data_IF_659917349717
#
_entry.id   IF_659917349717
#
_cell.length_a   1.000
_cell.length_b   1.000
_cell.length_c   1.000
_cell.angle_alpha   90.00
_cell.angle_beta   90.00
_cell.angle_gamma   90.00
#
_symmetry.space_group_name_H-M   'P 1'
#
loop_
_entity.id
_entity.type
_entity.pdbx_description
1 polymer ?
#
# COMPACT_ATOMS: atom_id res chain seq x y z
N UNK A 1 -8.09 24.96 -22.31
CA UNK A 1 -8.28 24.26 -21.14
C UNK A 1 -8.18 25.03 -19.84
N UNK A 2 -9.37 25.10 -19.44
CA UNK A 2 -9.82 26.40 -18.22
C UNK A 2 -8.98 26.15 -17.53
N UNK A 3 -8.05 27.37 -16.68
CA UNK A 3 -7.84 27.42 -15.77
C UNK A 3 -7.89 26.09 -14.62
N UNK A 4 -9.36 26.53 -13.89
CA UNK A 4 -10.14 25.88 -12.76
C UNK A 4 -10.14 23.91 -13.05
N UNK A 5 -9.99 23.67 -14.35
CA UNK A 5 -9.50 22.79 -14.39
C UNK A 5 -8.78 21.92 -14.09
N UNK A 6 -6.72 22.55 -14.69
CA UNK A 6 -6.01 22.32 -14.80
C UNK A 6 -5.26 22.55 -13.09
N UNK A 7 -6.15 23.27 -12.46
CA UNK A 7 -5.44 23.92 -10.78
C UNK A 7 -6.49 22.31 -10.26
N UNK A 8 -7.54 21.73 -10.64
CA UNK A 8 -7.74 20.55 -10.17
C UNK A 8 -7.67 19.09 -10.66
N UNK A 9 -6.75 19.09 -11.71
CA UNK A 9 -5.69 17.86 -12.21
C UNK A 9 -4.57 18.27 -11.27
N UNK A 10 -4.07 19.11 -10.70
CA UNK A 10 -2.87 19.41 -10.20
C UNK A 10 -3.12 18.68 -8.67
N UNK A 11 -4.41 19.24 -7.93
CA UNK A 11 -4.68 18.71 -6.53
C UNK A 11 -4.89 17.32 -6.67
N UNK A 12 -5.48 16.50 -7.70
CA UNK A 12 -6.16 15.72 -7.53
C UNK A 12 -4.40 14.67 -8.02
N UNK A 13 -3.44 14.98 -8.93
CA UNK A 13 -1.86 14.68 -8.98
C UNK A 13 -1.32 14.69 -7.51
N UNK A 14 -1.11 15.81 -6.87
CA UNK A 14 -0.56 15.80 -5.83
C UNK A 14 -1.08 15.20 -4.66
N UNK A 15 -2.33 15.00 -4.22
CA UNK A 15 -3.08 13.95 -3.75
C UNK A 15 -3.04 12.29 -4.08
N UNK A 16 -2.84 11.71 -5.01
CA UNK A 16 -2.72 10.33 -5.60
C UNK A 16 -1.49 9.98 -5.03
N UNK A 17 0.07 11.59 -5.25
CA UNK A 17 1.09 10.93 -5.21
C UNK A 17 1.37 10.82 -3.97
N UNK A 18 0.68 11.70 -2.57
CA UNK A 18 0.62 11.49 -1.34
C UNK A 18 -0.01 10.14 -0.67
N UNK A 19 -0.82 9.90 -1.62
CA UNK A 19 -1.74 7.91 -1.41
C UNK A 19 -0.10 7.17 -1.67
N UNK A 20 0.41 7.03 -2.72
CA UNK A 20 1.29 6.42 -3.19
C UNK A 20 2.38 6.41 -2.27
N UNK A 21 2.74 7.34 -1.78
CA UNK A 21 4.15 7.61 -0.92
C UNK A 21 3.52 7.09 0.76
N UNK A 22 2.18 7.23 1.01
CA UNK A 22 2.09 6.31 2.32
C UNK A 22 1.86 4.94 2.60
N UNK A 23 1.30 4.56 0.73
CA UNK A 23 1.31 3.11 0.83
C UNK A 23 2.47 2.36 0.00
N UNK A 24 3.77 3.64 0.34
CA UNK A 24 4.92 2.92 -0.32
C UNK A 24 5.63 1.94 1.24
N UNK A 25 5.44 1.85 1.95
CA UNK A 25 5.54 0.80 3.39
C UNK A 25 6.13 -0.51 3.07
N UNK A 26 5.64 -1.04 1.80
CA UNK A 26 5.67 -2.35 1.01
C UNK A 26 7.67 -2.32 0.65
N UNK A 27 7.75 -0.94 0.19
CA UNK A 27 9.08 -0.70 0.12
C UNK A 27 10.41 -0.50 1.02
N UNK A 28 9.86 -0.11 2.63
CA UNK A 28 10.26 0.04 3.48
C UNK A 28 10.29 -1.81 4.36
N UNK A 29 10.25 -2.88 3.83
CA UNK A 29 10.05 -4.33 4.30
C UNK A 29 11.58 -4.66 4.90
N UNK A 30 12.52 -4.12 3.82
CA UNK A 30 14.47 -4.66 4.38
C UNK A 30 14.17 -4.16 5.45
N UNK A 31 13.95 -2.70 6.43
CA UNK A 31 14.07 -2.22 7.79
C UNK A 31 13.00 -3.31 8.83
N UNK A 32 12.02 -3.52 8.87
CA UNK A 32 11.65 -4.41 9.40
C UNK A 32 12.41 -5.49 9.67
N UNK A 33 12.92 -6.48 8.08
CA UNK A 33 13.14 -7.85 8.42
C UNK A 33 14.61 -7.89 9.05
N UNK A 34 15.14 -6.57 8.91
CA UNK A 34 16.38 -6.43 9.43
C UNK A 34 16.39 -6.41 11.20
N UNK A 35 15.70 -5.35 11.39
CA UNK A 35 14.99 -5.44 12.76
C UNK A 35 13.99 -6.76 13.76
N UNK A 36 13.70 -7.37 12.87
CA UNK A 36 12.64 -8.47 13.02
C UNK A 36 14.17 -9.51 13.28
N UNK A 37 15.13 -9.97 12.70
CA UNK A 37 16.31 -10.68 12.35
C UNK A 37 17.50 -9.99 13.01
N UNK A 38 17.40 -9.10 14.08
CA UNK A 38 17.93 -8.95 15.04
C UNK A 38 17.53 -9.31 16.43
N UNK A 39 16.37 -8.96 16.18
CA UNK A 39 15.27 -9.23 17.28
C UNK A 39 15.97 -10.80 17.86
N UNK A 40 15.46 -11.37 16.65
CA UNK A 40 15.72 -12.99 16.96
C UNK A 40 16.94 -13.52 17.41
N UNK A 41 17.95 -12.98 16.37
CA UNK A 41 19.63 -13.32 17.12
C UNK A 41 19.75 -12.96 18.16
N UNK A 42 19.52 -11.50 18.90
CA UNK A 42 19.35 -11.45 20.71
C UNK A 42 18.70 -12.20 21.53
N UNK A 43 17.55 -12.81 21.08
CA UNK A 43 16.43 -13.67 21.72
C UNK A 43 16.07 -13.36 22.91
N UNK A 44 15.71 -11.82 22.96
CA UNK A 44 15.14 -10.98 24.12
C UNK A 44 14.01 -11.61 24.59
N UNK A 45 13.41 -11.73 25.94
CA UNK A 45 12.10 -12.24 26.49
C UNK A 45 11.22 -11.28 25.97
N UNK A 46 10.13 -12.07 25.45
CA UNK A 46 8.98 -10.88 24.04
C UNK A 46 9.48 -10.63 22.74
N UNK A 47 10.28 -10.75 22.27
CA UNK A 47 10.85 -10.47 21.01
C UNK A 47 10.32 -11.56 20.03
N UNK A 48 10.94 -11.32 18.46
CA UNK A 48 10.53 -12.20 17.60
C UNK A 48 11.31 -13.70 18.01
N UNK A 49 10.39 -14.84 17.48
CA UNK A 49 11.04 -16.35 17.70
C UNK A 49 10.72 -16.66 16.29
N UNK A 50 11.06 -16.15 15.27
CA UNK A 50 10.73 -16.79 13.88
C UNK A 50 11.95 -17.54 13.51
N UNK A 51 11.54 -18.03 12.70
CA UNK A 51 12.83 -19.27 11.46
C UNK A 51 13.66 -17.78 10.80
N UNK A 52 14.82 -17.25 10.71
CA UNK A 52 15.30 -16.61 9.97
C UNK A 52 15.37 -17.19 8.44
N UNK A 53 15.09 -17.95 8.30
CA UNK A 53 14.23 -18.32 6.69
C UNK A 53 13.05 -18.16 6.12
N UNK A 54 12.51 -17.64 6.90
CA UNK A 54 10.75 -17.37 6.93
C UNK A 54 10.80 -15.72 7.06
N UNK A 55 11.45 -15.06 6.90
CA UNK A 55 11.81 -13.68 7.66
C UNK A 55 10.89 -12.96 6.45
N UNK A 56 10.79 -13.19 4.54
CA UNK A 56 10.41 -13.05 3.77
C UNK A 56 8.84 -13.11 3.60
N UNK A 57 8.41 -13.88 4.13
CA UNK A 57 6.89 -15.02 4.11
C UNK A 57 5.69 -13.56 3.96
N UNK A 58 5.66 -12.61 5.02
CA UNK A 58 5.11 -11.73 5.06
C UNK A 58 5.25 -10.43 4.07
N UNK A 59 6.09 -10.62 3.09
CA UNK A 59 6.52 -9.50 2.34
C UNK A 59 5.67 -10.31 0.90
N UNK A 60 6.20 -11.90 0.54
CA UNK A 60 5.67 -12.69 -0.48
C UNK A 60 4.27 -12.36 -0.10
N UNK A 61 3.62 -12.82 0.72
CA UNK A 61 2.24 -12.81 1.17
C UNK A 61 1.66 -11.33 0.67
N UNK A 62 1.97 -10.07 1.01
CA UNK A 62 1.71 -8.51 0.89
C UNK A 62 1.83 -8.43 -0.91
N UNK A 63 2.43 -9.21 -1.85
CA UNK A 63 2.86 -8.85 -2.69
C UNK A 63 1.42 -9.73 -3.77
N UNK A 64 1.57 -11.16 -3.02
CA UNK A 64 0.57 -11.81 -3.68
C UNK A 64 -1.10 -11.05 -3.05
N UNK A 65 -1.36 -10.39 -2.12
CA UNK A 65 -2.52 -10.03 -1.79
C UNK A 65 -2.19 -8.81 -2.84
N UNK A 66 -1.45 -7.93 -2.51
CA UNK A 66 -1.25 -6.96 -4.05
C UNK A 66 -2.00 -7.14 -4.97
N UNK A 67 -1.49 -8.07 -5.70
CA UNK A 67 -1.62 -8.71 -7.27
C UNK A 67 -3.58 -8.62 -6.85
N UNK A 68 -4.19 -9.95 -6.34
CA UNK A 68 -4.93 -10.72 -6.17
C UNK A 68 -6.09 -9.57 -5.60
N UNK A 69 -5.84 -8.02 -4.78
CA UNK A 69 -6.65 -7.38 -4.33
C UNK A 69 -6.80 -6.25 -5.50
N UNK A 70 -5.82 -6.45 -6.34
CA UNK A 70 -6.44 -4.98 -7.20
C UNK A 70 -7.41 -5.35 -8.15
N UNK A 71 -8.01 -7.25 -8.49
CA UNK A 71 -9.19 -7.08 -9.02
C UNK A 71 -10.70 -6.49 -8.36
N UNK A 72 -10.38 -6.71 -6.81
CA UNK A 72 -11.55 -6.50 -6.42
C UNK A 72 -11.80 -5.02 -6.16
N UNK A 73 -10.53 -4.10 -5.95
CA UNK A 73 -10.38 -3.13 -5.86
C UNK A 73 -11.22 -1.83 -7.35
N UNK A 74 -10.21 -2.77 -8.60
CA UNK A 74 -10.91 -2.44 -9.61
C UNK A 74 -12.36 -2.06 -9.69
N UNK A 75 -12.72 -3.27 -9.67
CA UNK A 75 -14.44 -3.57 -9.69
C UNK A 75 -14.92 -2.38 -7.96
N UNK A 76 -14.38 -1.93 -7.47
CA UNK A 76 -15.29 -1.33 -6.20
C UNK A 76 -14.57 0.18 -6.89
N UNK A 77 -13.76 0.62 -7.27
CA UNK A 77 -13.87 2.31 -7.92
C UNK A 77 -14.53 2.53 -9.31
N UNK A 78 -14.76 1.35 -9.64
CA UNK A 78 -15.83 1.47 -10.94
C UNK A 78 -17.12 1.99 -10.67
N UNK A 79 -17.25 1.21 -9.70
CA UNK A 79 -18.83 0.73 -9.13
C UNK A 79 -18.88 2.50 -8.26
N UNK A 80 -17.89 2.67 -7.41
CA UNK A 80 -18.11 3.34 -6.12
C UNK A 80 -17.62 4.91 -5.76
N UNK A 81 -16.49 4.40 -6.85
CA UNK A 81 -15.11 6.03 -7.37
C UNK A 81 -13.80 5.89 -6.54
N UNK A 82 -13.22 6.90 -6.60
CA UNK A 82 -11.64 6.43 -5.96
C UNK A 82 -11.73 6.70 -4.61
N UNK A 83 -12.35 7.73 -4.16
CA UNK A 83 -12.82 7.99 -2.75
C UNK A 83 -13.10 6.97 -2.14
N UNK A 84 -13.91 6.06 -1.98
CA UNK A 84 -14.36 5.46 -1.18
C UNK A 84 -13.34 4.47 -1.39
N UNK A 85 -12.96 4.34 -2.50
CA UNK A 85 -11.51 3.04 -2.74
C UNK A 85 -10.43 2.98 -2.10
N UNK A 86 -9.64 4.56 -2.02
CA UNK A 86 -8.86 4.94 -1.52
C UNK A 86 -9.07 5.07 -0.02
N UNK A 87 -10.39 5.22 0.90
CA UNK A 87 -10.50 5.12 2.11
C UNK A 87 -10.63 3.53 2.93
N UNK A 88 -10.66 2.71 1.87
CA UNK A 88 -11.42 1.41 2.15
C UNK A 88 -9.43 0.83 1.93
N UNK A 89 -8.71 1.35 1.11
CA UNK A 89 -7.56 1.06 1.09
C UNK A 89 -6.69 1.34 2.48
N UNK A 90 -6.83 2.97 2.79
CA UNK A 90 -6.20 3.53 3.87
C UNK A 90 -6.38 2.62 5.27
N UNK A 91 -8.11 2.39 5.48
CA UNK A 91 -8.80 1.30 6.80
C UNK A 91 -7.66 0.29 6.85
N UNK A 92 -7.36 -0.41 5.52
CA UNK A 92 -6.83 -1.85 5.73
C UNK A 92 -5.60 -1.85 6.07
N UNK A 93 -4.41 -0.75 5.55
CA UNK A 93 -3.23 -0.49 6.00
C UNK A 93 -3.27 -0.21 7.17
N UNK A 94 -4.00 0.81 7.70
CA UNK A 94 -3.93 1.51 9.00
C UNK A 94 -3.91 0.21 9.77
N UNK A 95 -5.30 -0.66 9.80
CA UNK A 95 -5.88 -1.73 10.63
C UNK A 95 -4.61 -2.91 10.95
N UNK A 96 -4.16 -3.15 9.70
CA UNK A 96 -2.95 -3.77 9.37
C UNK A 96 -1.50 -3.38 10.37
N UNK A 97 -1.39 -1.94 9.81
CA UNK A 97 -0.14 -1.52 11.00
C UNK A 97 -0.35 -1.87 12.12
N UNK A 98 -1.36 -1.70 12.64
CA UNK A 98 -1.86 -1.22 14.59
C UNK A 98 -1.84 -3.33 14.89
N UNK A 99 -2.53 -3.94 13.92
CA UNK A 99 -2.22 -5.56 14.36
C UNK A 99 -0.63 -5.81 14.47
N UNK A 100 0.36 -5.48 13.72
CA UNK A 100 1.39 -5.90 13.63
C UNK A 100 2.47 -4.87 15.03
N UNK A 101 2.20 -3.75 14.97
CA UNK A 101 2.56 -3.37 16.52
C UNK A 101 2.26 -3.85 17.40
N UNK A 102 1.04 -4.44 17.65
CA UNK A 102 0.61 -5.22 18.75
C UNK A 102 1.04 -6.71 19.16
N UNK A 103 1.94 -7.34 18.19
CA UNK A 103 2.55 -8.57 18.19
C UNK A 103 3.66 -8.99 17.29
N UNK A 104 4.42 -10.14 18.05
CA UNK A 104 5.95 -10.69 17.59
C UNK A 104 5.35 -11.35 16.76
N UNK A 105 3.92 -12.34 16.71
CA UNK A 105 4.34 -13.66 16.48
C UNK A 105 4.12 -13.44 14.77
N UNK A 106 4.64 -15.12 14.39
CA UNK A 106 4.33 -14.90 12.66
C UNK A 106 3.28 -14.90 12.16
N UNK A 107 2.56 -15.49 12.69
CA UNK A 107 0.93 -16.02 12.20
C UNK A 107 0.44 -14.04 12.31
N UNK A 108 0.79 -13.67 13.33
CA UNK A 108 0.02 -12.12 13.35
C UNK A 108 0.53 -10.87 12.06
N UNK A 109 1.88 -11.56 11.76
CA UNK A 109 2.53 -10.27 10.39
C UNK A 109 2.20 -10.94 9.12
N UNK A 110 2.12 -12.49 9.49
CA UNK A 110 1.24 -12.73 7.49
C UNK A 110 -0.27 -11.95 7.48
N UNK A 111 -0.77 -12.37 8.63
CA UNK A 111 -2.11 -11.31 8.49
C UNK A 111 -1.66 -9.91 8.52
N UNK A 112 -1.40 -9.51 9.36
CA UNK A 112 -1.13 -7.72 9.27
C UNK A 112 -0.75 -7.20 8.28
N UNK A 113 0.46 -7.68 8.00
CA UNK A 113 1.55 -7.19 7.06
C UNK A 113 0.95 -7.40 5.56
N UNK A 114 1.04 -9.25 5.79
CA UNK A 114 0.69 -9.83 4.48
C UNK A 114 -0.94 -9.29 3.89
N UNK A 115 -1.72 -9.95 4.69
CA UNK A 115 -3.13 -10.30 4.12
C UNK A 115 -3.43 -8.67 4.34
N UNK A 116 -3.68 -7.37 4.84
CA UNK A 116 -4.50 -6.31 5.50
C UNK A 116 -3.62 -5.10 4.51
N UNK A 117 -2.66 -5.12 4.91
CA UNK A 117 -1.56 -4.12 4.19
C UNK A 117 -0.93 -4.49 2.42
N UNK A 118 -1.10 -5.82 2.46
CA UNK A 118 -0.90 -6.04 1.00
C UNK A 118 -2.21 -5.69 0.35
N UNK A 119 -3.44 -6.30 0.77
CA UNK A 119 -4.82 -5.69 0.45
C UNK A 119 -4.98 -4.74 0.07
N UNK A 120 -4.65 -3.74 1.31
CA UNK A 120 -4.97 -2.23 1.36
C UNK A 120 -4.00 -1.10 0.59
N UNK A 121 -3.03 -1.78 0.45
CA UNK A 121 -1.99 -1.38 -0.89
C UNK A 121 -2.99 -1.58 -2.46
N UNK A 122 -3.11 -2.51 -2.94
CA UNK A 122 -4.10 -2.67 -3.64
C UNK A 122 -5.36 -1.38 -3.93
N UNK A 123 -5.84 -1.66 -3.03
CA UNK A 123 -6.99 -0.68 -3.03
C UNK A 123 -6.60 0.57 -3.30
N UNK A 124 -5.58 1.45 -2.65
CA UNK A 124 -4.80 2.67 -3.10
C UNK A 124 -4.47 3.39 -3.77
N UNK A 125 -3.80 1.59 -4.74
CA UNK A 125 -3.48 2.38 -5.71
C UNK A 125 -3.99 2.27 -6.43
N UNK A 126 -4.86 1.25 -6.88
CA UNK A 126 -6.13 1.65 -8.31
C UNK A 126 -6.87 2.80 -8.05
N UNK A 127 -6.86 2.90 -6.55
CA UNK A 127 -7.52 4.36 -6.59
C UNK A 127 -6.70 5.65 -7.51
N UNK A 128 -5.65 5.96 -6.63
CA UNK A 128 -4.75 6.83 -7.02
C UNK A 128 -4.28 6.67 -8.50
N UNK A 129 -3.81 6.20 -9.38
CA UNK A 129 -3.34 6.73 -10.18
C UNK A 129 -4.26 6.68 -11.51
N UNK A 130 -5.49 6.15 -11.96
CA UNK A 130 -6.36 6.10 -12.77
C UNK A 130 -7.48 7.53 -12.44
N UNK A 131 -7.36 7.77 -11.43
CA UNK A 131 -8.16 9.35 -10.97
C UNK A 131 -7.29 10.31 -11.10
N UNK A 132 -6.25 10.05 -10.85
CA UNK A 132 -4.64 11.50 -11.43
C UNK A 132 -4.88 11.45 -13.04
N UNK A 133 -4.81 10.29 -13.94
CA UNK A 133 -4.80 10.53 -15.17
C UNK A 133 -6.23 10.76 -16.13
N UNK A 134 -7.27 10.57 -15.62
CA UNK A 134 -8.77 11.68 -15.83
C UNK A 134 -8.43 12.76 -16.07
N UNK A 135 -8.24 13.68 -15.96
CA UNK A 135 -8.00 14.93 -15.58
C UNK A 135 -6.68 15.83 -16.64
N UNK A 136 -6.06 15.06 -17.05
CA UNK A 136 -5.46 15.54 -18.51
C UNK A 136 -5.31 15.07 -19.51
N UNK A 137 -4.88 15.48 -20.71
CA UNK A 137 -5.02 14.84 -22.50
C UNK A 137 -4.00 13.70 -22.54
N UNK A 138 -4.46 12.74 -23.09
CA UNK A 138 -3.86 11.54 -23.34
C UNK A 138 -2.57 11.48 -23.62
N UNK A 139 -1.77 12.68 -23.84
CA UNK A 139 -0.21 12.42 -24.42
C UNK A 139 0.41 12.74 -23.18
N UNK A 140 -0.12 12.64 -22.15
CA UNK A 140 0.40 13.40 -20.74
C UNK A 140 0.28 12.53 -20.16
N UNK A 141 -0.31 11.28 -20.58
CA UNK A 141 -0.97 10.27 -19.46
C UNK A 141 0.12 9.24 -18.81
N UNK A 142 1.09 9.26 -19.74
CA UNK A 142 2.69 8.55 -19.09
C UNK A 142 2.86 9.64 -18.30
N UNK A 143 3.15 10.38 -18.47
CA UNK A 143 4.12 11.30 -17.54
C UNK A 143 3.42 11.76 -16.47
N UNK A 144 2.08 11.91 -16.22
CA UNK A 144 1.13 12.03 -15.10
C UNK A 144 1.19 10.14 -14.23
N UNK A 145 1.16 8.89 -14.79
CA UNK A 145 1.37 7.83 -14.17
C UNK A 145 2.80 7.77 -13.53
N UNK A 146 3.73 8.39 -14.23
CA UNK A 146 5.06 8.46 -13.95
C UNK A 146 5.06 9.31 -12.42
N UNK A 147 4.84 10.28 -12.49
CA UNK A 147 4.55 11.22 -11.30
C UNK A 147 4.07 10.62 -9.74
N UNK A 148 2.70 9.85 -10.41
CA UNK A 148 2.03 9.65 -9.60
C UNK A 148 2.63 8.20 -8.42
N UNK A 149 3.34 7.36 -9.32
CA UNK A 149 3.66 5.90 -9.00
C UNK A 149 5.45 6.06 -8.23
N UNK A 150 6.11 7.04 -8.74
CA UNK A 150 7.63 7.38 -8.14
C UNK A 150 7.49 7.70 -6.85
#
# INVERSE_FOLDING_TARGET
>A
MNQAIADRGKVVTAAATGINLALGVLYSWSIFKDAIAQSVKEGAPGGFTWNLSSLNDPYAVACLCFAFGMIPAGKLQDARGPRITAMAGGLLVGAGMVMISMTTSYTGWLIGFGLLVGTGIAFGYSAATPAAIKWFPNNKTGLIAGIVVA
#
